data_IF_781012760042
#
_entry.id   IF_781012760042
#
_cell.length_a   1.000
_cell.length_b   1.000
_cell.length_c   1.000
_cell.angle_alpha   90.00
_cell.angle_beta   90.00
_cell.angle_gamma   90.00
#
_symmetry.space_group_name_H-M   'P 1'
#
loop_
_entity.id
_entity.type
_entity.pdbx_description
1 polymer ?
#
# COMPACT_ATOMS: atom_id res chain seq x y z
N UNK A 1 -30.25 19.83 -1.76
CA UNK A 1 -29.40 18.58 -2.43
C UNK A 1 -29.73 17.53 -2.13
N UNK A 2 -29.90 16.85 -3.31
CA UNK A 2 -30.61 15.47 -3.78
C UNK A 2 -30.02 14.39 -2.80
N UNK A 3 -31.45 13.40 -1.83
CA UNK A 3 -30.83 12.52 -1.41
C UNK A 3 -30.85 11.30 -2.29
N UNK A 4 -29.28 11.17 -2.41
CA UNK A 4 -28.51 10.12 -3.05
C UNK A 4 -28.37 8.64 -2.09
N UNK A 5 -28.70 8.95 -0.37
CA UNK A 5 -28.49 7.63 0.39
C UNK A 5 -30.13 6.95 0.61
N UNK A 6 -31.13 7.84 0.51
CA UNK A 6 -32.35 7.44 0.10
C UNK A 6 -33.08 7.00 -0.97
N UNK A 7 -32.26 7.33 -2.09
CA UNK A 7 -31.95 6.42 -3.61
C UNK A 7 -31.40 5.44 -3.56
N UNK A 8 -30.45 5.44 -3.00
CA UNK A 8 -29.89 3.65 -2.92
C UNK A 8 -30.25 2.96 -2.02
N UNK A 9 -31.28 3.64 -1.06
CA UNK A 9 -31.84 2.46 -0.25
C UNK A 9 -32.82 2.20 -0.71
N UNK A 10 -33.52 2.87 -1.42
CA UNK A 10 -34.89 2.57 -2.66
C UNK A 10 -34.64 1.54 -3.60
N UNK A 11 -33.26 0.97 -3.86
CA UNK A 11 -33.00 0.49 -5.10
C UNK A 11 -32.04 -0.70 -5.25
N UNK A 12 -31.64 -1.01 -4.00
CA UNK A 12 -30.04 -1.69 -3.60
C UNK A 12 -30.51 -2.43 -1.77
N UNK A 13 -29.83 -2.94 -2.05
CA UNK A 13 -29.65 -4.21 -0.22
C UNK A 13 -28.67 -3.51 -0.15
N UNK A 14 -28.09 -2.76 1.41
CA UNK A 14 -27.37 -2.26 1.96
C UNK A 14 -26.56 -3.60 2.32
N UNK A 15 -25.46 -3.59 2.53
CA UNK A 15 -24.02 -4.73 2.84
C UNK A 15 -23.52 -4.08 3.79
N UNK A 16 -23.50 -4.87 5.11
CA UNK A 16 -22.86 -4.59 5.98
C UNK A 16 -20.98 -4.74 5.85
N UNK A 17 -20.47 -3.77 6.56
CA UNK A 17 -18.93 -3.27 6.21
C UNK A 17 -18.18 -4.55 6.05
N UNK A 18 -18.14 -5.10 6.84
CA UNK A 18 -17.49 -6.41 7.35
C UNK A 18 -17.68 -7.70 5.73
N UNK A 19 -18.64 -7.22 5.17
CA UNK A 19 -19.27 -8.42 4.21
C UNK A 19 -18.67 -7.50 3.07
N UNK A 20 -19.15 -6.33 2.82
CA UNK A 20 -18.58 -5.02 2.15
C UNK A 20 -16.39 -5.49 1.38
N UNK A 21 -15.77 -5.39 2.69
CA UNK A 21 -14.81 -5.43 2.67
C UNK A 21 -14.26 -7.04 2.38
N UNK A 22 -14.84 -8.12 2.74
CA UNK A 22 -14.69 -9.97 2.75
C UNK A 22 -14.65 -10.17 1.31
N UNK A 23 -15.89 -9.53 0.78
CA UNK A 23 -16.22 -9.63 -0.60
C UNK A 23 -14.90 -8.88 -1.60
N UNK A 24 -14.56 -7.90 -1.21
CA UNK A 24 -13.22 -6.91 -2.25
C UNK A 24 -12.00 -8.23 -1.87
N UNK A 25 -11.40 -8.19 -0.46
CA UNK A 25 -10.81 -8.70 0.39
C UNK A 25 -11.17 -10.48 0.50
N UNK A 26 -10.84 -10.85 -0.27
CA UNK A 26 -11.60 -12.55 0.12
C UNK A 26 -10.50 -13.52 1.71
N UNK A 27 -10.94 -13.85 1.85
CA UNK A 27 -9.75 -15.12 3.23
C UNK A 27 -8.76 -15.40 2.80
N UNK A 28 -8.10 -15.09 3.30
CA UNK A 28 -5.81 -15.40 2.39
C UNK A 28 -5.73 -14.47 1.90
N UNK A 29 -6.62 -13.34 1.36
CA UNK A 29 -6.24 -11.83 0.57
C UNK A 29 -4.63 -11.51 1.09
N UNK A 30 -4.34 -11.26 2.79
CA UNK A 30 -3.59 -10.61 3.56
C UNK A 30 -3.12 -12.05 4.12
N UNK A 31 -1.63 -11.37 4.78
CA UNK A 31 -1.22 -11.73 5.89
C UNK A 31 -2.08 -12.16 7.20
N UNK A 32 -2.08 -12.87 7.83
CA UNK A 32 -2.25 -12.96 9.37
C UNK A 32 -1.56 -11.89 10.32
N UNK A 33 -2.51 -11.64 11.46
CA UNK A 33 -1.92 -10.78 12.31
C UNK A 33 -0.59 -11.03 13.01
N UNK A 34 0.65 -10.26 12.88
CA UNK A 34 1.57 -11.29 13.54
C UNK A 34 2.54 -11.85 12.62
N UNK A 35 1.95 -12.56 12.03
CA UNK A 35 2.93 -13.60 10.93
C UNK A 35 3.00 -12.85 9.38
N UNK A 36 4.15 -13.80 9.50
CA UNK A 36 4.94 -13.09 7.70
C UNK A 36 4.79 -14.36 6.95
N UNK A 37 3.90 -13.99 5.88
CA UNK A 37 4.10 -15.09 4.95
C UNK A 37 4.42 -14.41 3.36
N UNK A 38 5.43 -15.04 2.54
CA UNK A 38 6.02 -14.83 1.56
C UNK A 38 5.11 -14.82 -0.21
N UNK A 39 4.96 -13.59 -0.14
CA UNK A 39 3.61 -14.04 -1.46
C UNK A 39 2.51 -13.09 -0.61
N UNK A 40 2.46 -13.17 0.42
CA UNK A 40 1.10 -11.85 0.87
C UNK A 40 1.10 -10.56 1.30
N UNK A 41 0.45 -10.01 1.29
CA UNK A 41 0.82 -8.55 1.31
C UNK A 41 -0.44 -7.73 1.97
N UNK A 42 -0.13 -6.64 2.66
CA UNK A 42 -1.54 -6.34 3.40
C UNK A 42 -2.01 -4.95 2.64
N UNK A 43 -3.25 -4.96 3.30
CA UNK A 43 -3.98 -3.67 2.97
C UNK A 43 -3.40 -2.26 3.80
N UNK A 44 -3.34 -1.06 3.03
CA UNK A 44 -3.38 0.24 4.10
C UNK A 44 -4.12 1.07 3.99
N UNK A 45 -4.58 1.46 5.21
CA UNK A 45 -5.43 2.49 5.49
C UNK A 45 -4.93 3.83 6.21
N UNK A 46 -5.31 4.98 5.95
CA UNK A 46 -5.06 5.83 6.69
C UNK A 46 -6.06 6.74 7.92
N UNK A 47 -5.90 6.76 9.00
CA UNK A 47 -6.98 7.45 9.54
C UNK A 47 -6.52 8.79 9.95
N UNK A 48 -7.48 9.20 9.65
CA UNK A 48 -7.03 11.30 10.48
C UNK A 48 -8.17 11.43 11.29
N UNK A 49 -7.41 11.72 12.63
CA UNK A 49 -8.32 12.30 13.75
C UNK A 49 -8.66 13.50 13.80
N UNK A 50 -10.15 13.57 14.36
CA UNK A 50 -10.85 14.58 13.99
C UNK A 50 -10.42 16.06 14.67
N UNK A 51 -10.24 16.98 14.54
CA UNK A 51 -9.68 17.98 14.78
C UNK A 51 -7.78 18.45 14.72
N UNK A 52 -7.36 17.26 14.27
CA UNK A 52 -5.80 17.15 13.84
C UNK A 52 -5.47 16.94 12.46
N UNK A 53 -4.58 17.64 11.97
CA UNK A 53 -3.80 17.13 10.94
C UNK A 53 -2.74 15.66 10.68
N UNK A 54 -2.94 15.19 11.72
CA UNK A 54 -2.13 13.99 12.21
C UNK A 54 -2.91 12.92 10.91
N UNK A 55 -2.12 12.17 10.40
CA UNK A 55 -2.28 11.11 9.80
C UNK A 55 -1.62 9.88 10.25
N UNK A 56 -2.56 8.84 10.89
CA UNK A 56 -2.43 7.47 11.35
C UNK A 56 -2.11 6.55 10.00
N UNK A 57 -1.01 5.91 9.56
CA UNK A 57 -1.38 4.72 8.83
C UNK A 57 -1.74 3.34 9.91
N UNK A 58 -2.33 2.61 9.35
CA UNK A 58 -2.78 1.11 9.95
C UNK A 58 -2.76 0.13 8.31
N UNK A 59 -2.33 -1.08 9.03
CA UNK A 59 -1.79 -2.10 8.29
C UNK A 59 -3.16 -2.90 8.47
N UNK A 60 -3.91 -3.34 7.68
CA UNK A 60 -4.85 -4.30 7.35
C UNK A 60 -4.25 -6.05 7.11
N UNK A 61 -4.56 -6.37 8.29
CA UNK A 61 -4.39 -7.84 8.24
C UNK A 61 -5.32 -8.82 7.83
N UNK A 62 -5.35 -9.85 7.48
CA UNK A 62 -6.91 -10.73 6.97
C UNK A 62 -8.07 -11.29 7.82
N UNK A 63 -7.81 -10.87 8.95
CA UNK A 63 -8.73 -10.51 9.82
C UNK A 63 -9.86 -9.41 9.77
N UNK A 64 -9.33 -8.60 9.31
CA UNK A 64 -10.20 -7.33 8.88
C UNK A 64 -10.46 -6.41 10.44
N UNK A 65 -9.67 -7.10 11.29
CA UNK A 65 -9.93 -6.59 12.86
C UNK A 65 -9.58 -4.69 12.81
N UNK A 66 -8.80 -4.26 12.21
CA UNK A 66 -8.39 -3.00 12.11
C UNK A 66 -9.51 -2.30 11.28
N UNK A 67 -10.25 -2.56 10.32
CA UNK A 67 -11.11 -2.24 9.57
C UNK A 67 -12.73 -2.15 10.60
N UNK A 68 -12.77 -3.01 11.85
CA UNK A 68 -13.90 -2.79 12.70
C UNK A 68 -13.72 -1.86 14.12
N UNK A 69 -12.16 -1.56 14.13
CA UNK A 69 -11.61 -0.57 15.00
C UNK A 69 -11.88 1.23 14.41
N UNK A 70 -11.83 1.11 13.33
CA UNK A 70 -11.97 2.22 12.32
C UNK A 70 -13.15 2.70 12.23
N UNK A 71 -13.87 2.08 12.07
CA UNK A 71 -15.64 2.05 11.91
C UNK A 71 -15.97 2.33 13.35
N UNK A 72 -15.62 2.14 14.35
CA UNK A 72 -15.65 2.50 15.93
C UNK A 72 -15.19 3.52 16.42
N UNK A 73 -14.43 4.01 15.48
CA UNK A 73 -13.60 5.77 15.40
C UNK A 73 -14.73 6.58 15.07
N UNK A 74 -14.41 7.85 15.40
CA UNK A 74 -14.97 9.11 14.87
C UNK A 74 -13.84 10.06 14.11
N UNK A 75 -12.84 9.42 13.56
CA UNK A 75 -11.59 9.38 12.61
C UNK A 75 -12.39 9.00 11.20
N UNK A 76 -11.79 10.15 10.48
CA UNK A 76 -11.90 10.38 9.16
C UNK A 76 -10.72 9.62 8.20
N UNK A 77 -11.17 8.38 7.60
CA UNK A 77 -10.56 7.00 7.34
C UNK A 77 -10.68 6.96 5.47
N UNK A 78 -9.84 6.85 5.30
CA UNK A 78 -8.99 5.95 3.90
C UNK A 78 -8.35 5.00 3.38
N UNK A 79 -8.99 4.07 2.59
CA UNK A 79 -8.52 3.00 2.19
C UNK A 79 -8.50 2.97 0.74
N UNK A 80 -7.21 1.88 -0.25
CA UNK A 80 -7.41 1.68 -1.62
C UNK A 80 -7.74 0.05 -1.49
N UNK A 81 -8.54 -0.37 -2.55
CA UNK A 81 -8.68 -1.94 -2.54
C UNK A 81 -7.35 -2.15 -3.04
N UNK A 82 -6.17 -2.07 -2.62
CA UNK A 82 -5.02 -2.66 -3.01
C UNK A 82 -4.30 -3.14 -1.75
N UNK A 83 -3.39 -4.57 -2.19
CA UNK A 83 -2.63 -4.85 -0.89
C UNK A 83 -1.29 -4.23 -1.14
N UNK A 84 0.05 -3.92 -0.28
CA UNK A 84 1.15 -3.34 -0.74
C UNK A 84 2.11 -4.01 0.20
N UNK A 85 3.27 -3.96 -0.39
CA UNK A 85 4.55 -4.68 0.28
C UNK A 85 5.37 -3.44 1.66
N UNK A 86 5.33 -3.79 2.53
CA UNK A 86 5.12 -3.03 3.29
C UNK A 86 4.55 -1.49 4.05
N UNK A 87 4.49 -0.61 5.12
CA UNK A 87 3.38 0.08 5.72
C UNK A 87 3.70 1.65 4.44
N UNK A 88 3.63 1.42 2.97
CA UNK A 88 3.65 2.70 2.28
C UNK A 88 2.63 2.25 1.10
N UNK A 89 1.56 2.90 0.75
CA UNK A 89 0.91 3.13 -0.16
C UNK A 89 1.50 3.64 -1.45
N UNK A 90 2.28 3.86 -1.62
CA UNK A 90 3.41 4.18 -3.20
C UNK A 90 3.00 3.15 -3.87
N UNK A 91 2.86 3.83 -5.02
CA UNK A 91 3.07 2.91 -6.16
C UNK A 91 3.12 1.67 -6.62
N UNK A 92 4.87 2.17 -6.19
CA UNK A 92 6.02 1.18 -6.26
C UNK A 92 5.76 -0.41 -5.51
N UNK A 93 4.87 0.43 -4.03
CA UNK A 93 4.92 -0.36 -3.39
C UNK A 93 3.62 -1.40 -3.21
N UNK A 94 2.75 -1.60 -4.16
CA UNK A 94 1.85 -1.90 -4.81
C UNK A 94 2.20 -3.58 -4.94
N UNK A 95 0.98 -4.11 -4.82
CA UNK A 95 0.69 -5.57 -5.27
C UNK A 95 -0.13 -6.04 -6.10
N UNK A 96 -1.42 -6.35 -5.74
CA UNK A 96 -2.20 -6.49 -6.06
C UNK A 96 -3.83 -5.76 -6.04
N UNK A 97 -4.49 -5.37 -7.36
CA UNK A 97 -5.29 -5.16 -6.92
C UNK A 97 -6.81 -5.57 -7.24
N UNK A 98 -7.66 -5.42 -6.13
CA UNK A 98 -8.88 -6.01 -5.68
C UNK A 98 -10.08 -5.71 -6.61
N UNK A 99 -9.86 -4.19 -6.90
CA UNK A 99 -11.23 -3.73 -7.09
C UNK A 99 -10.68 -2.03 -8.03
N UNK A 100 -11.25 -2.35 -9.23
CA UNK A 100 -11.32 -0.58 -9.87
C UNK A 100 -12.00 0.23 -8.80
N UNK A 101 -12.36 1.53 -8.24
CA UNK A 101 -12.73 2.27 -8.03
C UNK A 101 -12.97 3.53 -8.44
N UNK A 102 -14.38 4.23 -8.79
CA UNK A 102 -14.47 5.96 -8.99
C UNK A 102 -14.91 6.75 -8.16
N UNK A 103 -14.46 8.10 -7.85
CA UNK A 103 -15.58 8.76 -6.70
C UNK A 103 -16.29 10.17 -8.19
N UNK A 104 -17.50 10.01 -7.51
CA UNK A 104 -18.60 10.66 -8.66
C UNK A 104 -19.15 11.71 -7.86
N UNK A 105 -18.72 12.72 -7.49
CA UNK A 105 -19.10 14.36 -6.78
C UNK A 105 -19.90 14.97 -7.88
N UNK A 106 -20.96 16.07 -7.29
CA UNK A 106 -22.16 16.61 -7.94
C UNK A 106 -23.10 16.28 -8.51
N UNK A 107 -23.59 15.31 -7.61
CA UNK A 107 -25.00 14.71 -8.11
C UNK A 107 -26.11 15.50 -7.28
N UNK A 108 -26.63 16.57 -7.06
CA UNK A 108 -26.75 17.90 -6.54
C UNK A 108 -28.54 17.77 -7.16
N UNK A 109 -29.03 16.98 -7.97
CA UNK A 109 -30.38 16.99 -8.67
C UNK A 109 -30.43 15.96 -8.82
N UNK A 110 -32.25 15.31 -8.82
CA UNK A 110 -32.57 14.13 -9.18
C UNK A 110 -32.20 14.06 -10.96
N UNK A 111 -32.05 14.68 -11.68
CA UNK A 111 -31.86 14.34 -13.13
C UNK A 111 -30.71 13.93 -13.11
N UNK A 112 -29.57 14.05 -11.83
CA UNK A 112 -28.00 13.63 -12.23
C UNK A 112 -28.05 12.24 -11.86
N UNK A 113 -29.00 11.50 -10.75
CA UNK A 113 -28.92 9.78 -10.43
C UNK A 113 -29.85 9.55 -11.65
N UNK A 114 -30.75 9.85 -11.95
CA UNK A 114 -31.50 9.22 -12.97
C UNK A 114 -31.02 8.71 -14.56
N UNK A 115 -29.84 9.69 -14.84
CA UNK A 115 -28.88 9.59 -15.64
C UNK A 115 -27.80 8.61 -15.58
N UNK A 116 -27.12 8.96 -14.10
CA UNK A 116 -26.54 7.78 -13.44
C UNK A 116 -26.97 6.65 -13.83
N UNK A 117 -28.15 6.20 -13.36
CA UNK A 117 -28.85 4.81 -13.49
C UNK A 117 -29.20 4.62 -14.86
N UNK A 118 -29.35 4.98 -15.60
CA UNK A 118 -29.45 5.12 -16.94
C UNK A 118 -28.09 4.07 -17.56
N UNK A 119 -26.72 5.20 -17.14
CA UNK A 119 -25.59 4.79 -17.60
C UNK A 119 -25.06 3.46 -17.15
N UNK A 120 -25.30 3.02 -16.12
CA UNK A 120 -25.37 1.88 -15.41
C UNK A 120 -25.84 0.23 -16.13
N UNK A 121 -27.46 0.97 -16.25
CA UNK A 121 -28.39 -0.22 -16.59
C UNK A 121 -28.53 -0.59 -17.96
N UNK A 122 -28.27 0.70 -18.66
CA UNK A 122 -28.27 0.60 -20.20
C UNK A 122 -26.90 0.73 -20.93
N UNK A 123 -25.66 0.61 -20.36
CA UNK A 123 -24.41 0.88 -20.39
C UNK A 123 -23.77 0.64 -21.62
N UNK A 124 -24.26 -0.10 -22.48
CA UNK A 124 -23.94 -0.92 -23.95
C UNK A 124 -24.77 0.02 -24.91
N UNK A 125 -25.92 0.09 -24.57
CA UNK A 125 -26.87 1.10 -25.24
C UNK A 125 -27.04 2.36 -25.65
N UNK A 126 -26.13 2.93 -24.65
CA UNK A 126 -25.78 4.40 -24.60
C UNK A 126 -24.42 4.51 -25.52
N UNK A 127 -25.18 5.44 -26.46
CA UNK A 127 -23.83 5.99 -27.65
C UNK A 127 -22.82 5.24 -27.60
N UNK A 128 -22.46 3.99 -27.60
CA UNK A 128 -21.15 3.50 -27.75
C UNK A 128 -20.34 3.72 -27.15
N UNK A 129 -19.73 3.35 -25.74
CA UNK A 129 -18.07 4.26 -25.34
C UNK A 129 -18.40 5.77 -25.40
N UNK A 130 -19.34 6.34 -25.26
CA UNK A 130 -19.47 7.54 -24.73
C UNK A 130 -19.79 7.69 -23.50
N UNK A 131 -20.91 7.51 -23.10
CA UNK A 131 -21.73 7.88 -22.48
C UNK A 131 -21.99 6.55 -21.20
N UNK A 132 -22.00 5.43 -22.08
CA UNK A 132 -21.97 3.94 -20.62
C UNK A 132 -21.24 3.51 -20.13
N UNK A 133 -21.58 2.90 -18.73
CA UNK A 133 -20.54 2.47 -17.66
C UNK A 133 -21.17 1.11 -17.59
N UNK A 134 -20.11 0.30 -17.41
CA UNK A 134 -20.22 -0.88 -16.74
C UNK A 134 -20.86 -0.90 -15.88
N UNK A 135 -22.10 -2.26 -14.99
CA UNK A 135 -22.52 -2.05 -14.16
C UNK A 135 -21.84 -2.87 -13.32
N UNK A 136 -21.90 -1.78 -11.93
CA UNK A 136 -20.73 -1.87 -10.91
C UNK A 136 -21.06 -2.89 -10.04
N UNK A 137 -20.37 -3.28 -9.25
CA UNK A 137 -20.39 -4.26 -8.07
C UNK A 137 -21.06 -3.80 -6.82
N UNK A 138 -20.51 -2.23 -6.69
CA UNK A 138 -21.33 -1.87 -5.35
C UNK A 138 -21.47 -0.25 -5.79
N UNK A 139 -21.84 0.45 -4.98
CA UNK A 139 -22.09 1.40 -5.21
C UNK A 139 -22.27 2.59 -3.62
N UNK A 140 -21.44 3.28 -3.21
CA UNK A 140 -21.12 3.45 -1.62
C UNK A 140 -21.35 5.26 -1.59
N UNK A 141 -22.22 4.99 -0.63
CA UNK A 141 -22.63 6.84 -0.41
C UNK A 141 -21.54 7.04 0.66
N UNK A 142 -20.87 8.24 -0.03
CA UNK A 142 -19.85 8.96 0.70
C UNK A 142 -20.01 10.11 1.16
N UNK A 143 -21.15 10.19 1.46
CA UNK A 143 -21.93 11.83 1.87
C UNK A 143 -22.19 12.59 0.59
N UNK A 144 -21.48 13.59 0.10
CA UNK A 144 -21.90 14.17 -1.03
C UNK A 144 -21.47 13.64 -2.08
N UNK A 145 -21.46 12.32 -2.73
CA UNK A 145 -20.99 11.81 -3.81
C UNK A 145 -21.11 10.20 -3.72
N UNK A 146 -20.78 9.59 -4.74
CA UNK A 146 -20.65 8.30 -4.71
C UNK A 146 -19.33 7.75 -5.35
N UNK A 147 -18.93 6.78 -4.86
CA UNK A 147 -17.94 6.02 -4.94
C UNK A 147 -18.33 4.73 -5.64
N UNK A 148 -18.08 4.32 -7.15
CA UNK A 148 -18.33 3.17 -8.04
C UNK A 148 -17.39 2.20 -8.07
N UNK A 149 -17.56 0.97 -7.51
CA UNK A 149 -16.40 0.03 -6.83
C UNK A 149 -17.32 -0.96 -8.00
N UNK A 150 -15.63 -1.69 -8.81
CA UNK A 150 -15.63 -2.83 -9.45
C UNK A 150 -15.06 -4.03 -9.26
N UNK A 151 -15.73 -4.95 -8.50
CA UNK A 151 -14.62 -5.52 -7.86
C UNK A 151 -14.58 -6.90 -8.79
N UNK A 152 -12.80 -7.19 -9.23
CA UNK A 152 -12.47 -8.13 -9.62
C UNK A 152 -12.53 -9.56 -8.95
N UNK A 153 -13.12 -10.53 -10.32
CA UNK A 153 -13.72 -11.99 -10.11
C UNK A 153 -11.70 -12.51 -9.70
N UNK A 154 -11.00 -11.99 -10.25
CA UNK A 154 -9.22 -12.33 -9.91
C UNK A 154 -8.71 -11.18 -9.01
N UNK A 155 -7.52 -11.08 -8.17
CA UNK A 155 -6.84 -9.83 -7.62
C UNK A 155 -6.00 -10.14 -9.18
N UNK A 156 -5.44 -8.48 -9.51
CA UNK A 156 -4.72 -8.26 -10.39
C UNK A 156 -3.49 -7.94 -10.08
N UNK A 157 -2.09 -7.76 -10.52
CA UNK A 157 -0.98 -8.09 -10.02
C UNK A 157 -0.42 -6.63 -10.52
N UNK A 158 0.51 -5.74 -9.52
CA UNK A 158 0.49 -4.31 -10.09
C UNK A 158 1.40 -4.08 -10.44
N UNK A 159 2.09 -4.85 -11.26
CA UNK A 159 3.32 -5.04 -12.35
C UNK A 159 3.37 -3.16 -13.05
N UNK A 160 4.21 -2.65 -12.70
CA UNK A 160 3.99 -1.07 -13.71
C UNK A 160 3.46 -1.07 -15.13
N UNK A 161 3.82 -1.74 -15.71
CA UNK A 161 3.11 -1.82 -17.60
C UNK A 161 2.00 -2.45 -17.23
N UNK A 162 1.33 -3.11 -16.16
CA UNK A 162 -0.35 -3.31 -15.88
C UNK A 162 -1.10 -1.93 -15.34
N UNK A 163 -0.54 -1.47 -14.36
CA UNK A 163 -0.84 -0.53 -13.48
C UNK A 163 -1.55 0.63 -14.68
N UNK A 164 0.00 0.82 -15.52
CA UNK A 164 -0.59 1.87 -16.92
C UNK A 164 -1.50 1.53 -17.50
N UNK A 165 -1.83 0.14 -17.97
CA UNK A 165 -3.25 -0.43 -18.50
C UNK A 165 -3.95 0.29 -17.78
N UNK A 166 -4.33 -0.47 -16.82
CA UNK A 166 -5.81 -0.15 -15.72
C UNK A 166 -5.32 1.63 -15.45
N UNK A 167 -4.61 2.42 -15.23
CA UNK A 167 -4.57 3.58 -15.26
C UNK A 167 -5.55 4.32 -16.43
N UNK A 168 -4.87 3.84 -17.58
CA UNK A 168 -5.50 4.17 -18.80
C UNK A 168 -7.27 3.92 -18.97
N UNK A 169 -7.32 2.82 -18.39
CA UNK A 169 -9.31 2.34 -18.78
C UNK A 169 -9.73 3.12 -17.47
N UNK A 170 -9.04 3.38 -16.48
CA UNK A 170 -9.94 4.01 -15.40
C UNK A 170 -10.22 5.29 -15.46
N UNK A 171 -8.80 6.17 -16.33
CA UNK A 171 -9.19 7.51 -16.73
C UNK A 171 -10.38 7.79 -17.67
N UNK A 172 -10.52 6.62 -18.67
CA UNK A 172 -11.62 6.74 -19.50
C UNK A 172 -12.88 6.37 -18.49
N UNK A 173 -13.49 5.29 -18.07
CA UNK A 173 -14.34 5.03 -17.42
C UNK A 173 -14.53 6.49 -16.54
N UNK A 174 -13.52 7.06 -15.95
CA UNK A 174 -14.05 8.44 -14.50
C UNK A 174 -14.81 9.47 -16.03
N UNK A 175 -14.09 9.67 -17.26
CA UNK A 175 -14.35 10.87 -18.01
C UNK A 175 -15.95 10.39 -18.23
N UNK A 176 -16.24 9.20 -18.34
CA UNK A 176 -17.63 8.40 -18.51
C UNK A 176 -18.41 8.98 -17.51
N UNK A 177 -18.28 8.76 -16.20
CA UNK A 177 -19.24 9.08 -15.25
C UNK A 177 -19.16 10.31 -14.90
N UNK A 178 -18.38 11.42 -15.17
CA UNK A 178 -18.36 12.40 -15.23
C UNK A 178 -18.85 13.60 -16.02
N UNK A 179 -20.21 13.13 -16.88
CA UNK A 179 -20.56 14.02 -17.43
C UNK A 179 -21.66 14.67 -17.37
N UNK A 180 -21.88 15.83 -18.00
CA UNK A 180 -22.97 16.94 -17.51
C UNK A 180 -24.56 16.10 -17.22
N UNK A 181 -24.88 15.41 -17.62
CA UNK A 181 -25.66 14.65 -17.07
C UNK A 181 -25.78 13.90 -15.52
N UNK A 182 -24.75 13.68 -15.52
CA UNK A 182 -24.44 12.69 -14.36
C UNK A 182 -23.75 13.89 -12.75
N UNK A 183 -23.28 15.01 -13.25
CA UNK A 183 -22.73 15.80 -12.29
C UNK A 183 -23.03 17.09 -12.84
N UNK A 184 -23.23 18.10 -11.89
CA UNK A 184 -23.14 19.18 -11.55
C UNK A 184 -21.36 19.91 -11.98
N UNK A 185 -20.29 19.04 -11.49
CA UNK A 185 -19.04 19.38 -11.23
C UNK A 185 -18.48 18.88 -12.73
N UNK A 186 -19.17 18.32 -14.12
CA UNK A 186 -18.37 17.92 -15.08
C UNK A 186 -17.33 18.83 -15.65
N UNK A 187 -17.24 19.70 -15.42
CA UNK A 187 -16.29 20.39 -16.27
C UNK A 187 -14.80 20.37 -14.96
N UNK A 188 -15.30 19.70 -13.97
CA UNK A 188 -14.19 19.81 -13.39
C UNK A 188 -13.25 18.41 -12.60
N UNK A 189 -13.88 17.26 -13.86
CA UNK A 189 -13.07 15.74 -13.92
C UNK A 189 -12.03 15.62 -12.80
N UNK A 190 -12.30 14.86 -11.51
CA UNK A 190 -11.54 14.18 -10.85
C UNK A 190 -10.59 12.91 -11.08
N UNK A 191 -9.30 13.19 -12.39
CA UNK A 191 -9.01 11.92 -11.93
C UNK A 191 -7.91 11.44 -11.46
N UNK A 192 -8.66 11.17 -10.45
CA UNK A 192 -8.31 10.43 -9.41
C UNK A 192 -6.72 9.10 -9.64
N UNK A 193 -5.75 9.03 -9.11
CA UNK A 193 -5.01 7.68 -9.63
C UNK A 193 -5.69 6.17 -9.02
N UNK A 194 -4.66 5.30 -9.77
CA UNK A 194 -5.41 3.87 -9.77
C UNK A 194 -5.11 3.92 -8.09
N UNK A 195 -4.06 4.37 -7.78
CA UNK A 195 -3.83 4.06 -5.83
C UNK A 195 -4.85 5.07 -5.01
N UNK A 196 -5.46 5.41 -5.51
CA UNK A 196 -6.08 6.37 -4.45
C UNK A 196 -6.64 6.17 -3.73
N UNK A 197 -7.15 6.95 -1.89
CA UNK A 197 -8.26 5.85 -1.01
C UNK A 197 -9.26 6.90 -1.52
N UNK A 198 -10.51 5.48 -1.14
CA UNK A 198 -11.51 5.91 -0.73
C UNK A 198 -12.06 5.87 0.48
N UNK A 199 -13.19 6.75 0.89
CA UNK A 199 -13.72 6.42 2.29
C UNK A 199 -14.22 5.28 2.63
N UNK A 200 -13.63 4.83 3.81
CA UNK A 200 -13.93 3.35 4.39
C UNK A 200 -15.44 3.04 4.85
N UNK A 201 -16.01 2.66 4.37
CA UNK A 201 -17.03 2.04 4.62
C UNK A 201 -17.48 1.90 6.18
N UNK A 202 -18.97 2.54 6.84
CA UNK A 202 -19.12 2.25 8.37
C UNK A 202 -18.28 3.47 8.72
N UNK A 203 -17.52 4.23 8.46
CA UNK A 203 -17.17 5.20 9.26
C UNK A 203 -17.64 6.56 8.68
N UNK A 204 -16.91 7.74 9.75
CA UNK A 204 -17.98 8.99 9.21
C UNK A 204 -17.60 9.87 7.96
N UNK A 205 -18.80 10.43 7.58
CA UNK A 205 -18.65 11.22 6.32
C UNK A 205 -18.42 12.94 6.77
N UNK A 206 -17.75 13.64 5.88
CA UNK A 206 -17.79 14.92 6.00
C UNK A 206 -18.76 15.72 6.93
N UNK A 207 -20.16 15.43 6.43
CA UNK A 207 -21.68 15.83 7.03
C UNK A 207 -21.90 15.19 7.75
N UNK A 208 -21.14 14.34 8.72
CA UNK A 208 -21.15 13.88 10.30
C UNK A 208 -22.55 12.56 9.91
N UNK A 209 -22.73 11.93 8.30
CA UNK A 209 -23.16 10.43 8.43
C UNK A 209 -22.75 9.72 8.33
N UNK A 210 -22.97 7.97 7.89
CA UNK A 210 -21.75 7.53 7.95
C UNK A 210 -21.45 6.66 6.02
N UNK A 211 -20.57 6.64 5.88
CA UNK A 211 -19.91 6.03 4.67
C UNK A 211 -20.61 4.54 4.67
N UNK A 212 -22.03 4.37 3.38
CA UNK A 212 -23.14 3.26 3.47
C UNK A 212 -22.71 2.21 2.09
N UNK A 213 -22.48 1.03 1.92
CA UNK A 213 -22.09 0.35 0.75
C UNK A 213 -23.28 -0.16 0.02
N UNK A 214 -23.66 -0.66 -0.87
CA UNK A 214 -25.12 -1.10 -1.91
C UNK A 214 -24.37 -2.31 -2.57
N UNK A 215 -25.14 -3.30 -2.71
CA UNK A 215 -24.90 -4.40 -3.66
C UNK A 215 -25.76 -4.22 -4.77
N UNK A 216 -24.86 -3.77 -6.07
CA UNK A 216 -25.83 -3.66 -6.97
C UNK A 216 -25.61 -4.21 -8.74
N UNK A 217 -24.71 -5.77 -8.28
CA UNK A 217 -24.01 -6.35 -9.77
C UNK A 217 -22.86 -7.17 -9.16
N UNK A 218 -22.59 -7.93 -10.31
CA UNK A 218 -21.50 -8.94 -9.89
C UNK A 218 -20.15 -8.97 -10.10
N UNK A 219 -19.04 -9.57 -8.97
CA UNK A 219 -17.80 -9.46 -9.68
C UNK A 219 -17.37 -9.23 -11.40
N UNK A 220 -16.67 -8.52 -11.49
CA UNK A 220 -16.29 -7.95 -12.74
C UNK A 220 -14.69 -8.81 -13.56
N UNK A 221 -14.77 -8.47 -14.40
CA UNK A 221 -13.38 -9.15 -15.15
C UNK A 221 -13.00 -7.73 -16.10
N UNK A 222 -11.84 -7.06 -16.30
CA UNK A 222 -11.26 -6.68 -16.93
C UNK A 222 -11.65 -6.33 -18.88
N UNK A 223 -11.83 -7.84 -18.94
CA UNK A 223 -12.84 -8.05 -20.33
C UNK A 223 -14.17 -7.32 -20.21
N UNK A 224 -14.91 -7.03 -19.49
CA UNK A 224 -16.25 -6.62 -19.32
C UNK A 224 -15.66 -5.17 -19.24
N UNK A 225 -14.92 -4.84 -18.52
CA UNK A 225 -14.62 -3.34 -18.27
C UNK A 225 -14.10 -2.38 -19.79
N UNK A 226 -13.55 -3.16 -20.63
CA UNK A 226 -12.89 -2.79 -21.59
C UNK A 226 -13.72 -2.89 -22.80
N UNK A 227 -14.81 -3.62 -22.69
CA UNK A 227 -16.42 -3.25 -23.51
C UNK A 227 -16.88 -1.89 -23.37
N UNK A 228 -16.80 -1.18 -22.51
CA UNK A 228 -17.56 -0.23 -22.40
C UNK A 228 -16.37 1.41 -22.47
N UNK A 229 -15.35 0.67 -23.39
CA UNK A 229 -14.29 1.80 -23.77
C UNK A 229 -14.05 1.33 -25.04
N UNK A 230 -13.40 2.36 -26.09
CA UNK A 230 -12.90 2.49 -27.03
C UNK A 230 -11.74 2.02 -26.64
N UNK A 231 -10.84 1.07 -28.15
CA UNK A 231 -10.07 0.30 -28.14
C UNK A 231 -8.92 1.06 -27.50
N UNK A 232 -8.70 1.65 -27.75
CA UNK A 232 -7.30 2.49 -27.42
C UNK A 232 -6.82 2.87 -25.69
N UNK A 233 -7.92 2.65 -25.06
CA UNK A 233 -8.32 2.78 -23.97
C UNK A 233 -8.25 1.62 -23.14
N UNK A 234 -8.35 0.33 -23.79
CA UNK A 234 -8.32 -0.76 -23.16
C UNK A 234 -7.19 -1.40 -22.52
N UNK A 235 -7.42 -1.91 -21.43
CA UNK A 235 -6.30 -2.89 -20.57
C UNK A 235 -6.24 -4.43 -21.40
N UNK A 236 -5.20 -4.46 -22.36
CA UNK A 236 -5.13 -5.76 -23.12
C UNK A 236 -3.78 -6.52 -22.46
N UNK A 237 -3.21 -5.65 -21.64
CA UNK A 237 -1.81 -6.69 -21.58
C UNK A 237 -1.25 -6.89 -19.69
N UNK A 238 -1.55 -7.97 -19.41
CA UNK A 238 -1.78 -8.43 -17.94
C UNK A 238 -0.56 -9.50 -17.64
N UNK A 239 0.42 -9.30 -18.92
CA UNK A 239 1.55 -10.35 -18.80
C UNK A 239 2.67 -9.33 -17.98
N UNK A 240 3.29 -9.66 -16.77
CA UNK A 240 4.61 -8.89 -17.16
C UNK A 240 5.42 -8.83 -17.88
N UNK A 241 6.13 -7.23 -17.88
CA UNK A 241 6.89 -6.94 -19.10
C UNK A 241 8.30 -6.70 -18.04
N UNK A 242 9.08 -7.04 -18.32
CA UNK A 242 10.62 -5.96 -17.98
C UNK A 242 11.00 -4.84 -19.38
N UNK A 243 11.13 -4.07 -18.43
CA UNK A 243 12.14 -3.19 -19.25
C UNK A 243 13.36 -3.43 -20.23
N UNK A 244 13.73 -4.66 -19.83
CA UNK A 244 15.06 -5.39 -19.91
C UNK A 244 15.14 -6.50 -20.41
N UNK A 245 15.72 -7.25 -21.30
CA UNK A 245 15.62 -8.27 -21.69
C UNK A 245 16.64 -9.25 -20.38
N UNK A 246 16.49 -10.45 -20.44
CA UNK A 246 17.36 -10.98 -18.73
C UNK A 246 18.54 -11.17 -19.49
N UNK A 247 19.38 -11.21 -20.87
CA UNK A 247 20.61 -10.94 -21.04
C UNK A 247 21.08 -9.73 -21.01
N UNK A 248 20.48 -8.55 -21.53
CA UNK A 248 20.62 -6.96 -21.12
C UNK A 248 20.90 -6.99 -19.64
N UNK A 249 20.13 -7.44 -18.75
CA UNK A 249 20.62 -7.37 -17.29
C UNK A 249 21.18 -7.72 -16.62
N UNK A 250 21.74 -9.03 -17.39
CA UNK A 250 23.12 -10.09 -17.18
C UNK A 250 24.52 -9.04 -17.08
N UNK A 251 24.30 -8.32 -18.51
CA UNK A 251 25.14 -7.41 -18.80
C UNK A 251 25.72 -6.05 -18.25
N UNK A 252 24.25 -5.36 -18.30
CA UNK A 252 24.21 -4.31 -17.28
C UNK A 252 24.42 -4.22 -16.22
N UNK A 253 23.93 -5.69 -15.14
CA UNK A 253 23.44 -5.45 -13.79
C UNK A 253 24.49 -6.92 -13.24
N UNK A 254 25.68 -7.20 -13.42
CA UNK A 254 25.98 -9.06 -13.12
C UNK A 254 26.11 -9.47 -11.89
N UNK A 255 26.43 -8.61 -10.89
CA UNK A 255 26.06 -8.64 -9.60
C UNK A 255 24.81 -9.09 -9.12
N UNK A 256 23.86 -8.30 -9.59
CA UNK A 256 22.28 -9.01 -9.38
C UNK A 256 21.86 -10.08 -9.98
N UNK A 257 22.53 -10.22 -11.44
CA UNK A 257 22.21 -11.51 -12.27
C UNK A 257 22.60 -12.99 -11.25
N UNK A 258 24.01 -12.55 -11.16
CA UNK A 258 24.74 -13.54 -9.94
C UNK A 258 23.66 -14.02 -8.80
N UNK A 259 23.74 -13.14 -7.98
CA UNK A 259 22.49 -13.46 -6.75
C UNK A 259 21.20 -13.78 -7.11
N UNK A 260 20.36 -13.36 -8.13
CA UNK A 260 18.91 -13.41 -8.00
C UNK A 260 19.07 -15.04 -8.98
N UNK A 261 19.56 -14.86 -10.07
CA UNK A 261 19.42 -15.95 -11.14
C UNK A 261 20.19 -16.74 -10.97
N UNK A 262 21.07 -16.81 -10.74
CA UNK A 262 22.15 -18.15 -9.98
C UNK A 262 21.86 -18.47 -9.22
N UNK A 263 22.53 -17.94 -8.11
CA UNK A 263 22.15 -17.99 -6.49
C UNK A 263 20.67 -18.53 -6.48
N UNK A 264 20.00 -17.67 -6.80
CA UNK A 264 18.34 -17.52 -6.17
C UNK A 264 18.06 -17.10 -4.84
N UNK A 265 19.26 -16.33 -4.13
CA UNK A 265 19.02 -15.64 -3.27
C UNK A 265 17.30 -14.73 -2.92
N UNK A 266 16.50 -15.04 -2.11
CA UNK A 266 15.42 -14.01 -2.03
C UNK A 266 15.86 -13.01 -2.07
N UNK A 267 14.79 -12.01 -2.50
CA UNK A 267 14.37 -10.60 -2.34
C UNK A 267 14.93 -10.30 -0.41
N UNK A 268 15.52 -8.99 -0.47
CA UNK A 268 15.67 -8.34 0.54
C UNK A 268 16.94 -9.06 0.92
N UNK A 269 17.57 -9.84 1.10
CA UNK A 269 18.74 -10.40 1.56
C UNK A 269 19.98 -9.82 1.15
N UNK A 270 20.48 -8.87 1.92
CA UNK A 270 21.95 -8.25 1.65
C UNK A 270 23.22 -8.74 2.58
N UNK A 271 24.32 -8.59 1.83
CA UNK A 271 25.19 -9.00 2.95
C UNK A 271 26.22 -8.02 3.23
N UNK A 272 26.76 -7.73 4.84
CA UNK A 272 27.25 -6.38 4.25
C UNK A 272 29.17 -7.33 5.01
N UNK A 273 29.98 -6.47 4.69
CA UNK A 273 31.50 -6.68 5.58
C UNK A 273 31.44 -6.79 6.66
N UNK A 274 31.83 -8.05 7.54
CA UNK A 274 32.65 -7.89 9.11
C UNK A 274 33.10 -6.50 9.36
N UNK A 275 33.70 -5.56 8.21
CA UNK A 275 34.31 -4.45 8.82
C UNK A 275 33.54 -3.53 8.85
N UNK A 276 32.15 -3.24 8.44
CA UNK A 276 30.51 -2.68 9.24
C UNK A 276 29.77 -3.27 10.52
N UNK A 277 30.28 -4.32 10.85
CA UNK A 277 30.01 -4.96 12.12
C UNK A 277 30.76 -4.34 13.14
N UNK A 278 32.07 -4.37 12.80
CA UNK A 278 33.67 -3.78 14.25
C UNK A 278 33.40 -2.53 13.95
N UNK A 279 33.02 -2.00 12.62
CA UNK A 279 33.38 -0.60 13.10
C UNK A 279 31.64 0.00 13.82
N UNK A 280 30.65 -0.52 14.06
CA UNK A 280 29.63 -0.19 14.72
C UNK A 280 29.76 -0.03 16.50
N UNK A 281 30.25 -1.50 16.33
CA UNK A 281 30.76 -1.99 17.85
C UNK A 281 32.08 -0.92 18.44
N UNK A 282 32.60 -0.08 17.39
CA UNK A 282 33.76 0.87 18.32
C UNK A 282 32.40 2.32 18.31
N UNK A 283 31.80 2.56 17.23
CA UNK A 283 30.48 3.44 17.58
C UNK A 283 29.48 3.85 18.82
N UNK A 284 29.69 2.03 19.09
CA UNK A 284 28.28 2.00 20.30
C UNK A 284 29.53 1.96 21.77
N UNK A 285 30.99 2.21 21.70
CA UNK A 285 32.03 2.32 22.84
C UNK A 285 32.30 3.54 22.52
N UNK A 286 31.95 4.65 21.59
CA UNK A 286 31.98 6.04 21.81
C UNK A 286 30.89 6.56 22.75
N UNK A 287 30.03 5.30 23.13
CA UNK A 287 28.39 5.86 23.88
C UNK A 287 27.80 6.05 22.89
N UNK A 288 26.54 5.84 23.65
CA UNK A 288 24.74 5.74 23.05
C UNK A 288 24.21 6.77 24.28
N UNK A 289 23.12 7.93 23.97
CA UNK A 289 22.34 8.76 24.02
C UNK A 289 21.17 7.61 24.32
N UNK A 290 20.76 8.07 25.85
CA UNK A 290 19.39 8.07 26.10
C UNK A 290 18.31 8.05 25.12
N UNK A 291 17.43 6.82 25.13
CA UNK A 291 16.12 6.81 24.22
C UNK A 291 16.87 6.18 22.96
N UNK A 292 18.40 6.24 22.92
CA UNK A 292 18.45 5.54 21.71
C UNK A 292 18.90 4.03 21.79
N UNK A 293 19.57 4.08 22.80
CA UNK A 293 20.53 2.27 23.05
C UNK A 293 19.98 0.97 22.69
N UNK A 294 18.56 1.12 22.99
CA UNK A 294 17.67 -0.23 21.70
C UNK A 294 17.78 -0.27 20.67
N UNK A 295 17.22 0.50 19.73
CA UNK A 295 18.12 0.49 18.62
C UNK A 295 19.66 0.52 18.16
N UNK A 296 20.33 1.14 19.07
CA UNK A 296 21.71 0.89 18.70
C UNK A 296 22.34 -1.07 18.82
N UNK A 297 21.57 -1.60 19.78
CA UNK A 297 21.69 -2.72 19.82
C UNK A 297 21.06 -3.69 18.59
N UNK A 298 19.88 -3.60 18.32
CA UNK A 298 18.85 -3.93 17.65
C UNK A 298 19.43 -3.60 15.92
N UNK A 299 20.52 -2.39 15.83
CA UNK A 299 21.03 -2.06 14.81
C UNK A 299 22.30 -3.08 14.63
N UNK A 300 22.95 -3.57 15.60
CA UNK A 300 24.28 -4.37 15.86
C UNK A 300 24.07 -6.19 15.60
N UNK A 301 22.87 -6.27 16.55
CA UNK A 301 21.90 -7.94 15.88
C UNK A 301 21.91 -7.76 14.31
N UNK A 302 21.24 -6.88 13.80
CA UNK A 302 20.97 -7.03 12.13
C UNK A 302 22.72 -6.86 11.18
N UNK A 303 23.65 -5.86 11.74
CA UNK A 303 24.65 -6.39 10.59
C UNK A 303 25.44 -7.46 11.31
N UNK A 304 25.27 -8.35 12.36
CA UNK A 304 25.90 -9.13 12.90
C UNK A 304 25.42 -10.49 12.03
N UNK A 305 23.83 -10.62 12.17
CA UNK A 305 23.63 -11.81 11.01
C UNK A 305 23.71 -11.58 9.43
N UNK A 306 23.90 -9.89 9.20
CA UNK A 306 23.95 -9.86 7.34
C UNK A 306 25.52 -10.01 6.90
N UNK A 307 26.21 -10.17 8.38
CA UNK A 307 28.13 -10.22 8.48
C UNK A 307 27.88 -11.45 8.41
N UNK A 308 27.35 -12.38 8.74
CA UNK A 308 27.64 -13.94 9.36
C UNK A 308 28.43 -14.28 10.69
N UNK A 309 27.89 -13.46 11.27
CA UNK A 309 28.85 -13.20 12.93
C UNK A 309 28.16 -14.34 13.88
N UNK A 310 28.40 -15.26 14.66
CA UNK A 310 27.51 -16.14 14.87
C UNK A 310 27.08 -15.90 16.29
N UNK A 311 25.88 -16.12 16.58
CA UNK A 311 24.94 -15.50 17.81
C UNK A 311 25.66 -15.47 18.68
N UNK A 312 26.78 -15.70 19.56
CA UNK A 312 27.49 -16.71 20.67
C UNK A 312 27.73 -15.30 20.45
N UNK A 313 28.94 -14.96 19.71
CA UNK A 313 29.88 -13.78 19.26
C UNK A 313 28.97 -12.41 19.60
N UNK A 314 27.87 -12.60 18.65
CA UNK A 314 27.19 -11.35 19.18
C UNK A 314 26.63 -11.01 20.32
N UNK A 315 25.92 -11.73 20.97
CA UNK A 315 25.90 -12.32 22.70
C UNK A 315 26.55 -11.55 23.44
N UNK A 316 28.19 -11.97 23.59
CA UNK A 316 29.20 -11.20 24.18
C UNK A 316 29.67 -9.95 24.11
N UNK A 317 29.63 -9.46 22.45
CA UNK A 317 29.98 -8.33 22.36
C UNK A 317 28.48 -7.16 22.37
N UNK A 318 27.52 -7.88 22.70
CA UNK A 318 26.34 -6.85 22.94
C UNK A 318 26.21 -6.77 24.42
N UNK A 319 26.46 -7.94 24.85
CA UNK A 319 26.50 -7.84 26.88
C UNK A 319 27.74 -6.70 27.09
N UNK A 320 29.01 -6.81 26.57
CA UNK A 320 29.86 -6.23 26.70
C UNK A 320 29.94 -4.63 26.44
N UNK A 321 28.75 -4.57 25.69
CA UNK A 321 28.53 -3.20 24.89
C UNK A 321 27.77 -2.02 26.70
N UNK A 322 26.93 -2.38 27.51
CA UNK A 322 26.06 -2.53 28.63
C UNK A 322 26.73 -1.78 29.07
N UNK A 323 28.05 -1.57 29.98
CA UNK A 323 28.95 -0.19 30.58
C UNK A 323 28.93 0.67 29.85
N UNK A 324 29.33 0.89 28.70
CA UNK A 324 29.44 2.03 27.71
C UNK A 324 28.11 2.71 27.21
N UNK A 325 27.32 2.11 27.55
CA UNK A 325 25.67 2.61 27.70
C UNK A 325 25.11 3.05 28.32
N UNK A 326 25.45 2.48 30.06
CA UNK A 326 25.03 2.82 31.13
C UNK A 326 25.69 4.39 31.75
N UNK A 327 26.65 5.27 30.94
CA UNK A 327 27.04 6.88 31.59
C UNK A 327 25.94 7.45 31.68
N UNK A 328 24.74 7.82 31.53
CA UNK A 328 23.74 8.87 32.31
C UNK A 328 22.17 7.75 32.33
N UNK A 329 21.66 8.18 33.52
CA UNK A 329 19.95 8.17 33.51
C UNK A 329 20.02 6.98 33.75
N UNK A 330 18.62 6.09 33.23
CA UNK A 330 17.95 4.73 33.45
C UNK A 330 19.45 3.83 33.28
N UNK A 331 18.84 2.63 33.88
CA UNK A 331 19.97 1.36 33.69
C UNK A 331 19.76 0.53 32.23
N UNK A 332 20.83 0.54 31.14
CA UNK A 332 20.05 -0.43 30.02
C UNK A 332 20.76 -1.99 30.76
N UNK A 333 19.66 -2.55 31.16
CA UNK A 333 19.90 -4.17 31.52
C UNK A 333 20.18 -4.90 30.31
N UNK A 334 20.33 -6.21 30.86
CA UNK A 334 20.69 -7.53 30.18
C UNK A 334 19.23 -7.51 29.48
N UNK A 335 18.27 -7.69 30.07
CA UNK A 335 16.97 -7.53 29.27
C UNK A 335 16.87 -6.77 27.85
N UNK A 336 17.24 -5.56 28.17
CA UNK A 336 17.02 -5.03 26.87
C UNK A 336 17.73 -5.26 25.71
N UNK A 337 19.07 -5.96 26.28
CA UNK A 337 19.95 -6.28 25.07
C UNK A 337 18.94 -7.50 24.55
N UNK A 338 18.75 -8.28 25.41
CA UNK A 338 18.54 -9.34 25.03
C UNK A 338 16.88 -9.12 23.81
N UNK A 339 15.83 -8.57 24.23
CA UNK A 339 14.82 -7.86 23.72
C UNK A 339 15.57 -7.26 22.14
N UNK A 340 16.48 -6.65 22.29
CA UNK A 340 17.09 -5.82 21.01
C UNK A 340 17.74 -6.93 20.34
N UNK A 341 18.19 -7.97 20.63
CA UNK A 341 18.88 -9.36 20.16
C UNK A 341 17.99 -10.11 19.35
N UNK A 342 17.09 -10.22 19.50
CA UNK A 342 15.32 -10.67 18.51
C UNK A 342 15.55 -10.26 16.97
N UNK A 343 16.07 -9.45 16.66
CA UNK A 343 16.13 -8.90 15.36
C UNK A 343 17.54 -9.74 15.06
N UNK A 344 18.21 -10.55 15.40
CA UNK A 344 19.20 -11.38 14.66
C UNK A 344 18.25 -12.52 13.59
N UNK A 345 17.56 -12.49 13.06
CA UNK A 345 16.91 -13.16 12.26
C UNK A 345 16.90 -12.84 10.77
N UNK A 346 16.97 -13.92 10.00
CA UNK A 346 17.11 -13.78 8.43
C UNK A 346 16.14 -13.28 7.78
N UNK A 347 15.22 -12.85 7.82
CA UNK A 347 14.48 -11.73 7.49
C UNK A 347 13.87 -10.49 7.79
N UNK A 348 15.09 -10.15 8.80
CA UNK A 348 14.99 -8.80 9.25
C UNK A 348 15.67 -8.05 8.68
N UNK A 349 14.90 -6.70 7.88
CA UNK A 349 15.88 -6.17 6.98
C UNK A 349 16.31 -4.90 7.80
N UNK A 350 17.63 -4.41 7.02
CA UNK A 350 18.06 -2.76 8.29
C UNK A 350 17.35 -1.79 7.24
N UNK A 351 17.22 -0.65 8.39
CA UNK A 351 16.14 0.43 7.86
C UNK A 351 17.31 1.20 6.98
N UNK A 352 17.25 2.29 6.12
CA UNK A 352 17.59 3.09 5.29
C UNK A 352 18.68 3.93 6.45
N UNK A 353 19.41 4.37 5.99
CA UNK A 353 20.64 5.88 6.68
C UNK A 353 20.20 6.08 7.28
N UNK A 354 19.17 7.09 6.70
CA UNK A 354 18.78 8.05 7.49
C UNK A 354 18.14 7.59 8.51
N UNK A 355 17.24 6.94 8.40
CA UNK A 355 16.11 5.92 9.64
C UNK A 355 17.20 5.56 10.90
N UNK A 356 18.13 4.96 10.81
CA UNK A 356 19.63 4.37 11.82
C UNK A 356 19.82 5.55 11.89
N UNK A 357 20.18 6.47 11.81
CA UNK A 357 20.75 7.97 11.84
C UNK A 357 20.01 8.60 13.37
N UNK A 358 18.72 8.62 12.52
CA UNK A 358 17.33 8.91 13.66
C UNK A 358 16.96 8.69 14.84
N UNK A 359 17.08 6.85 14.68
CA UNK A 359 16.70 5.92 15.60
C UNK A 359 17.76 5.36 16.71
N UNK A 360 19.21 5.89 15.98
CA UNK A 360 20.78 5.53 17.28
C UNK A 360 21.24 6.87 17.53
N UNK A 361 21.09 8.05 17.20
CA UNK A 361 22.01 9.51 17.35
C UNK A 361 22.85 9.33 16.87
N UNK A 362 23.25 7.77 16.11
CA UNK A 362 24.96 7.64 15.79
C UNK A 362 24.79 8.37 14.27
N UNK A 363 25.95 9.39 14.09
CA UNK A 363 25.77 10.14 12.78
C UNK A 363 26.61 8.93 11.47
N UNK A 364 25.98 8.56 10.66
CA UNK A 364 26.67 7.63 9.36
C UNK A 364 26.78 8.96 8.08
N UNK A 365 27.80 8.57 7.58
CA UNK A 365 28.38 9.52 6.54
C UNK A 365 28.17 8.83 5.20
N UNK A 366 26.89 9.00 4.24
CA UNK A 366 26.77 8.25 3.14
C UNK A 366 27.65 8.77 2.22
N UNK A 367 28.40 7.21 2.08
CA UNK A 367 29.34 6.79 0.69
C UNK A 367 28.25 7.08 -0.45
N UNK A 368 29.43 7.58 -1.36
CA UNK A 368 28.84 8.07 -3.09
C UNK A 368 29.76 6.59 -3.38
N UNK A 369 28.54 5.33 -3.66
CA UNK A 369 29.45 4.43 -4.74
C UNK A 369 29.29 4.96 -6.43
N UNK A 370 30.32 4.75 -6.83
CA UNK A 370 30.83 5.52 -8.13
C UNK A 370 30.34 7.53 -8.40
N UNK A 371 30.19 8.00 -7.74
CA UNK A 371 29.86 8.97 -8.04
C UNK A 371 28.62 9.34 -7.70
N UNK A 372 27.66 8.47 -7.69
CA UNK A 372 25.97 8.52 -7.67
C UNK A 372 25.69 7.92 -6.10
N UNK A 373 24.37 9.09 -5.62
CA UNK A 373 23.92 8.68 -4.19
C UNK A 373 22.93 7.17 -4.40
N UNK A 374 22.88 6.66 -3.13
CA UNK A 374 22.15 5.50 -2.83
C UNK A 374 20.98 5.61 -3.27
N UNK A 375 20.09 6.34 -3.43
CA UNK A 375 19.44 6.41 -3.83
C UNK A 375 19.15 5.87 -5.50
N UNK A 376 19.95 6.28 -6.23
CA UNK A 376 20.03 6.24 -7.82
C UNK A 376 20.37 5.11 -7.83
N UNK A 377 21.31 4.21 -7.06
CA UNK A 377 21.41 2.49 -7.16
C UNK A 377 20.01 1.85 -7.13
N UNK A 378 19.39 2.45 -6.07
CA UNK A 378 17.73 1.91 -5.46
C UNK A 378 16.91 2.10 -6.53
N UNK A 379 16.80 3.11 -7.79
CA UNK A 379 16.43 3.70 -8.65
C UNK A 379 16.56 2.37 -9.55
N UNK A 380 17.48 2.28 -9.82
CA UNK A 380 18.59 0.73 -11.11
C UNK A 380 17.90 -0.01 -10.59
N UNK A 381 18.04 -0.62 -9.89
CA UNK A 381 17.80 -1.70 -9.46
C UNK A 381 16.13 -2.16 -9.02
N UNK A 382 15.08 -0.96 -8.79
CA UNK A 382 14.14 -1.14 -8.67
C UNK A 382 13.48 -1.60 -10.43
N UNK A 383 14.22 -0.71 -11.16
CA UNK A 383 13.87 -0.66 -12.62
C UNK A 383 13.99 -1.97 -13.20
N UNK A 384 14.55 -2.96 -12.51
CA UNK A 384 14.80 -4.25 -13.41
C UNK A 384 13.46 -5.06 -12.29
#
# INVERSE_FOLDING_TARGET
>A
MYDILGALKALFEEVHYMDFYRDIFPEGSFEERGEYEDGKYNGIAIAIEKGSKRAKRMTITDDLDTIADMVGSNDFCLMSPISYAGKSRKSSNARFMYALAIDLDGMTERKHWDFFMEQINRGHEMLQFVWGLPRPTYLVSSGSGIHIYYVFKQPIPMFKNIAEELEKLKRRLTWQAWTQGASSLHDKVQYESLFQGFRVVGTITKDGGRCRAFSVGEKVTVEYLNKFVPEDHRAVSFVYKSDLRLEDAKKKYPEWYQRRIVEKRPRNTWTCKKAVYDWWIRKLKEGAEQGHRYWCIMTLATYAQKCGVPRETLEEDAYGLIPFMNTKGDEFTEDDVMHALEAYTDSYATYPIDTIVWRTGIQIEKNRRNGQKQSDHLEEARAI
#
